data_IF_910935306041
#
_entry.id   IF_910935306041
#
_cell.length_a   1.000
_cell.length_b   1.000
_cell.length_c   1.000
_cell.angle_alpha   90.00
_cell.angle_beta   90.00
_cell.angle_gamma   90.00
#
_symmetry.space_group_name_H-M   'P 1'
#
loop_
_entity.id
_entity.type
_entity.pdbx_description
1 polymer ?
#
# COMPACT_ATOMS: atom_id res chain seq x y z
N UNK A 1 40.59 -16.25 28.82
CA UNK A 1 38.87 -15.58 28.45
C UNK A 1 38.92 -17.45 28.07
N UNK A 2 37.73 -17.51 29.10
CA UNK A 2 37.15 -18.78 29.11
C UNK A 2 35.89 -18.99 27.89
N UNK A 3 36.09 -20.32 27.08
CA UNK A 3 35.32 -20.63 26.26
C UNK A 3 34.17 -19.73 26.13
N UNK A 4 33.45 -20.28 27.35
CA UNK A 4 31.86 -20.19 27.57
C UNK A 4 31.61 -19.02 27.14
N UNK A 5 32.16 -17.58 27.52
CA UNK A 5 31.90 -16.79 27.41
C UNK A 5 31.73 -15.91 25.94
N UNK A 6 32.88 -16.25 24.79
CA UNK A 6 32.89 -16.37 23.52
C UNK A 6 31.72 -17.13 23.05
N UNK A 7 31.08 -17.88 23.28
CA UNK A 7 30.08 -18.61 22.52
C UNK A 7 28.51 -18.25 22.54
N UNK A 8 28.58 -17.40 24.24
CA UNK A 8 27.18 -16.40 24.59
C UNK A 8 26.99 -15.47 23.71
N UNK A 9 28.78 -14.29 23.52
CA UNK A 9 28.68 -13.58 22.66
C UNK A 9 28.59 -13.63 21.58
N UNK A 10 28.71 -14.76 21.04
CA UNK A 10 28.55 -15.38 19.42
C UNK A 10 27.44 -15.62 18.79
N UNK A 11 26.70 -15.87 19.96
CA UNK A 11 25.18 -16.22 20.21
C UNK A 11 24.16 -15.67 19.81
N UNK A 12 24.46 -14.63 21.19
CA UNK A 12 23.87 -13.11 21.08
C UNK A 12 24.09 -12.02 20.12
N UNK A 13 24.92 -11.89 19.54
CA UNK A 13 25.50 -10.86 18.73
C UNK A 13 24.37 -11.64 17.32
N UNK A 14 24.53 -12.93 16.64
CA UNK A 14 23.94 -13.83 15.58
C UNK A 14 22.43 -13.20 16.01
N UNK A 15 21.64 -13.44 17.12
CA UNK A 15 20.36 -13.60 17.46
C UNK A 15 20.08 -12.19 17.01
N UNK A 16 20.12 -10.74 17.42
CA UNK A 16 20.45 -9.92 17.43
C UNK A 16 20.29 -9.33 16.08
N UNK A 17 21.59 -9.52 15.04
CA UNK A 17 21.35 -9.84 13.95
C UNK A 17 20.12 -10.21 13.12
N UNK A 18 19.76 -11.23 13.56
CA UNK A 18 18.68 -11.90 12.95
C UNK A 18 17.42 -11.18 13.45
N UNK A 19 17.16 -10.84 14.55
CA UNK A 19 16.15 -9.61 14.73
C UNK A 19 16.03 -8.59 14.04
N UNK A 20 17.26 -7.87 13.74
CA UNK A 20 17.36 -6.77 12.69
C UNK A 20 17.17 -7.00 11.59
N UNK A 21 17.48 -8.34 11.34
CA UNK A 21 17.00 -8.67 9.75
C UNK A 21 15.58 -8.99 9.21
N UNK A 22 15.30 -9.61 9.94
CA UNK A 22 13.90 -9.64 9.89
C UNK A 22 12.61 -8.97 10.40
N UNK A 23 13.30 -7.83 10.86
CA UNK A 23 12.19 -6.95 11.05
C UNK A 23 12.56 -5.47 10.42
N UNK A 24 13.92 -5.58 10.07
CA UNK A 24 14.44 -4.02 9.09
C UNK A 24 14.53 -4.45 7.74
N UNK A 25 14.66 -5.58 7.23
CA UNK A 25 14.80 -6.36 5.68
C UNK A 25 13.50 -6.63 5.33
N UNK A 26 12.95 -6.75 5.93
CA UNK A 26 11.52 -7.84 5.50
C UNK A 26 10.65 -7.11 5.40
N UNK A 27 10.88 -5.47 5.90
CA UNK A 27 9.73 -4.72 5.80
C UNK A 27 9.07 -4.34 3.85
N UNK A 28 7.68 -4.56 3.88
CA UNK A 28 7.38 -4.71 2.62
C UNK A 28 7.47 -4.13 1.67
N UNK A 29 8.31 -4.58 0.60
CA UNK A 29 7.62 -3.29 -0.53
C UNK A 29 6.46 -3.70 -1.20
N UNK A 30 5.70 -2.52 -1.26
CA UNK A 30 4.44 -2.42 -1.33
C UNK A 30 4.12 -3.71 -2.90
N UNK A 31 2.49 -3.86 -2.75
CA UNK A 31 1.96 -4.67 -3.24
C UNK A 31 1.85 -4.13 -4.47
N UNK A 32 2.47 -5.04 -6.11
CA UNK A 32 2.43 -4.53 -6.95
C UNK A 32 1.20 -5.17 -7.57
N UNK A 33 0.48 -3.91 -8.35
CA UNK A 33 -0.77 -4.33 -8.76
C UNK A 33 -0.65 -5.42 -9.69
N UNK A 34 -1.78 -6.22 -10.10
CA UNK A 34 -1.61 -7.66 -10.33
C UNK A 34 -2.10 -7.14 -12.08
N UNK A 35 -1.28 -7.57 -12.96
CA UNK A 35 -1.43 -7.09 -14.46
C UNK A 35 -2.54 -8.43 -15.02
N UNK A 36 -3.89 -7.86 -15.27
CA UNK A 36 -4.74 -8.75 -16.13
C UNK A 36 -4.92 -9.07 -17.33
N UNK A 37 -5.10 -10.04 -17.76
CA UNK A 37 -5.27 -10.48 -18.94
C UNK A 37 -5.20 -9.66 -20.00
N UNK A 38 -6.41 -8.49 -19.76
CA UNK A 38 -7.19 -7.39 -20.42
C UNK A 38 -5.60 -6.00 -20.76
N UNK A 39 -4.77 -6.27 -20.14
CA UNK A 39 -3.94 -5.17 -20.27
C UNK A 39 -4.13 -4.39 -19.19
N UNK A 40 -5.49 -4.16 -18.42
CA UNK A 40 -5.20 -3.14 -16.98
C UNK A 40 -4.66 -3.85 -15.88
N UNK A 41 -4.26 -2.74 -14.88
CA UNK A 41 -3.18 -3.18 -13.62
C UNK A 41 -4.58 -3.25 -12.95
N UNK A 42 -5.08 -4.61 -11.85
CA UNK A 42 -5.72 -4.42 -11.08
C UNK A 42 -5.44 -4.45 -9.80
N UNK A 43 -6.21 -3.46 -8.56
CA UNK A 43 -5.61 -3.70 -7.07
C UNK A 43 -6.85 -3.49 -6.46
N UNK A 44 -6.59 -4.34 -5.37
CA UNK A 44 -8.13 -3.90 -4.44
C UNK A 44 -7.35 -3.57 -3.19
N UNK A 45 -8.32 -2.65 -2.78
CA UNK A 45 -7.81 -1.91 -1.63
C UNK A 45 -9.07 -2.19 -1.12
N UNK A 46 -8.83 -2.40 0.55
CA UNK A 46 -9.69 -2.53 1.50
C UNK A 46 -9.72 -1.02 2.48
N UNK A 47 -11.07 -0.30 2.83
CA UNK A 47 -11.25 0.68 3.41
C UNK A 47 -12.07 -0.06 4.62
N UNK A 48 -11.37 0.34 5.80
CA UNK A 48 -11.44 -0.28 7.15
C UNK A 48 -10.32 0.53 8.33
N UNK A 49 -10.63 1.65 8.62
CA UNK A 49 -10.24 2.70 9.44
C UNK A 49 -8.60 3.07 8.90
N UNK A 50 -8.66 2.73 7.78
CA UNK A 50 -7.14 3.18 6.87
C UNK A 50 -7.48 2.77 5.60
N UNK A 51 -6.33 2.75 4.61
CA UNK A 51 -6.72 1.81 3.49
C UNK A 51 -5.92 0.73 3.39
N UNK A 52 -6.04 -0.42 3.14
CA UNK A 52 -5.24 -1.79 3.10
C UNK A 52 -4.93 -2.29 2.03
N UNK A 53 -4.03 -2.45 1.06
CA UNK A 53 -2.73 -1.97 1.18
C UNK A 53 -2.71 -0.31 1.00
N UNK A 54 -1.81 0.02 1.93
CA UNK A 54 -1.87 1.57 2.40
C UNK A 54 -0.80 2.36 0.89
N UNK A 55 0.18 1.46 0.32
CA UNK A 55 0.89 1.23 -0.92
C UNK A 55 0.78 0.44 -1.93
N UNK A 56 0.28 0.65 -2.79
CA UNK A 56 0.33 0.21 -4.39
C UNK A 56 1.02 0.92 -5.44
N UNK A 57 2.06 -0.32 -6.24
CA UNK A 57 2.92 -0.12 -6.89
C UNK A 57 2.35 -0.66 -8.36
N UNK A 58 2.50 0.20 -9.49
CA UNK A 58 1.72 0.21 -10.47
C UNK A 58 2.74 0.68 -11.58
N UNK A 59 2.60 0.52 -12.98
CA UNK A 59 3.02 0.28 -14.51
C UNK A 59 2.61 1.63 -14.75
N UNK A 60 3.53 2.61 -15.51
CA UNK A 60 3.55 4.20 -16.00
C UNK A 60 3.11 3.41 -17.93
N UNK A 61 2.02 4.31 -18.05
CA UNK A 61 1.54 4.53 -19.43
C UNK A 61 0.38 3.10 -19.61
N UNK A 62 0.44 2.37 -18.64
CA UNK A 62 -0.54 1.57 -19.05
C UNK A 62 -2.41 1.79 -17.65
N UNK A 63 -3.18 1.83 -18.34
CA UNK A 63 -4.52 1.55 -16.96
C UNK A 63 -4.37 0.67 -16.05
N UNK A 64 -4.87 1.44 -14.85
CA UNK A 64 -4.77 0.66 -13.58
C UNK A 64 -6.18 1.39 -13.06
N UNK A 65 -6.59 -0.02 -12.64
CA UNK A 65 -8.11 0.25 -11.90
C UNK A 65 -8.28 -0.21 -10.38
N UNK A 66 -7.82 0.79 -9.48
CA UNK A 66 -8.48 0.62 -8.23
C UNK A 66 -9.76 -0.03 -7.54
N UNK A 67 -9.64 -0.94 -7.20
CA UNK A 67 -10.88 -1.12 -6.45
C UNK A 67 -11.06 -1.09 -4.89
N UNK A 68 -11.74 -0.38 -4.45
CA UNK A 68 -12.60 0.07 -3.06
C UNK A 68 -13.34 -0.62 -2.57
N UNK A 69 -12.92 -1.48 -1.30
CA UNK A 69 -14.19 -2.05 -0.45
C UNK A 69 -14.16 -1.40 0.64
N UNK A 70 -15.10 -0.76 0.95
CA UNK A 70 -15.37 0.10 2.12
C UNK A 70 -16.50 -0.91 3.51
N UNK A 71 -15.56 -1.49 4.37
CA UNK A 71 -16.09 -1.94 5.22
C UNK A 71 -15.93 -1.28 6.73
N UNK A 72 -16.55 0.14 6.94
CA UNK A 72 -16.60 1.02 7.28
C UNK A 72 -17.59 2.23 7.49
N UNK A 73 -18.13 2.34 8.62
CA UNK A 73 -19.37 3.55 8.40
C UNK A 73 -18.90 5.02 8.54
N UNK A 74 -17.12 5.16 8.45
CA UNK A 74 -16.74 6.46 9.34
C UNK A 74 -17.42 7.12 8.29
N UNK A 75 -17.91 8.40 8.33
CA UNK A 75 -17.77 9.61 7.45
C UNK A 75 -16.83 9.80 6.38
N UNK A 76 -15.39 9.91 7.49
CA UNK A 76 -14.36 10.35 6.90
C UNK A 76 -14.03 9.43 5.14
N UNK A 77 -14.43 8.17 5.27
CA UNK A 77 -14.30 7.29 4.22
C UNK A 77 -15.48 7.01 2.89
N UNK A 78 -16.36 7.85 2.87
CA UNK A 78 -17.45 8.25 2.33
C UNK A 78 -16.83 8.27 0.81
N UNK A 79 -15.82 8.82 0.57
CA UNK A 79 -14.87 9.34 -0.46
C UNK A 79 -13.64 9.19 -0.83
N UNK A 80 -12.70 9.22 -1.90
CA UNK A 80 -11.07 9.02 -2.06
C UNK A 80 -10.98 10.06 -3.07
N UNK A 81 -10.02 10.73 -2.62
CA UNK A 81 -9.73 11.79 -3.46
C UNK A 81 -8.38 11.49 -4.06
N UNK A 82 -7.94 11.91 -5.12
CA UNK A 82 -6.55 11.38 -6.13
C UNK A 82 -6.19 12.75 -6.43
N UNK A 83 -5.62 14.04 -5.55
CA UNK A 83 -5.49 15.30 -5.70
C UNK A 83 -4.85 15.35 -7.63
N UNK A 84 -3.30 14.29 -7.04
CA UNK A 84 -2.97 14.55 -8.75
C UNK A 84 -3.42 14.42 -9.67
N UNK A 85 -4.42 13.56 -9.61
CA UNK A 85 -5.05 13.31 -11.00
C UNK A 85 -6.22 14.52 -10.97
N UNK A 86 -6.91 15.28 -10.30
CA UNK A 86 -7.93 16.08 -10.20
C UNK A 86 -9.11 14.85 -10.15
N UNK A 87 -9.17 13.37 -9.49
CA UNK A 87 -10.21 12.76 -9.47
C UNK A 87 -10.54 12.46 -7.71
N UNK A 88 -11.93 12.32 -8.04
CA UNK A 88 -12.03 11.50 -6.43
C UNK A 88 -13.24 10.80 -7.06
N UNK A 89 -14.02 9.80 -6.23
CA UNK A 89 -14.94 8.56 -6.25
C UNK A 89 -15.92 8.22 -4.65
N UNK A 90 -16.49 8.24 -5.07
CA UNK A 90 -17.55 8.20 -3.55
C UNK A 90 -17.65 6.85 -3.73
N UNK A 91 -17.58 6.79 -2.11
CA UNK A 91 -17.95 4.56 -1.66
C UNK A 91 -18.61 4.35 -0.66
N UNK A 92 -19.37 3.83 -1.49
CA UNK A 92 -20.87 3.58 -0.67
C UNK A 92 -20.46 2.46 0.00
N UNK A 93 -20.92 2.21 1.66
CA UNK A 93 -20.53 1.37 2.63
C UNK A 93 -21.04 -0.15 1.74
N UNK A 94 -20.02 -0.92 2.09
CA UNK A 94 -20.38 -2.41 1.91
C UNK A 94 -20.19 -2.15 0.13
N UNK A 95 -19.72 -1.66 -0.52
CA UNK A 95 -19.74 -2.29 -1.80
C UNK A 95 -18.18 -1.72 -2.27
N UNK A 96 -18.07 -2.36 -3.98
CA UNK A 96 -16.54 -2.09 -4.04
C UNK A 96 -16.79 -1.40 -5.41
N UNK A 97 -15.95 -0.12 -5.69
CA UNK A 97 -16.27 0.64 -6.14
C UNK A 97 -14.50 1.34 -7.25
N UNK A 98 -14.44 0.89 -8.69
CA UNK A 98 -13.56 0.65 -9.25
C UNK A 98 -13.26 2.33 -9.63
N UNK A 99 -12.22 2.05 -9.07
CA UNK A 99 -11.71 3.23 -9.80
C UNK A 99 -10.06 3.48 -10.80
N UNK A 100 -11.05 4.16 -11.73
CA UNK A 100 -10.06 3.69 -12.76
C UNK A 100 -8.84 5.24 -13.11
N UNK A 101 -7.38 4.85 -13.26
CA UNK A 101 -6.61 5.70 -13.29
C UNK A 101 -5.64 5.59 -14.57
N UNK A 102 -5.37 6.39 -15.36
CA UNK A 102 -4.64 6.31 -16.28
C UNK A 102 -2.95 7.36 -16.27
N UNK A 103 -2.08 6.87 -15.13
CA UNK A 103 -0.34 7.35 -14.83
C UNK A 103 -0.07 7.17 -16.30
N UNK A 104 0.40 8.81 -16.41
CA UNK A 104 1.31 8.54 -17.81
C UNK A 104 2.67 8.77 -17.22
N UNK A 105 2.84 9.58 -16.27
CA UNK A 105 4.06 9.97 -15.55
C UNK A 105 4.39 8.94 -14.17
N UNK A 106 5.90 8.62 -14.50
CA UNK A 106 6.36 8.10 -13.42
C UNK A 106 6.58 8.65 -11.84
N UNK A 107 5.88 8.60 -10.79
CA UNK A 107 6.52 8.96 -10.03
C UNK A 107 5.48 8.73 -8.44
N UNK A 108 5.50 8.92 -7.52
CA UNK A 108 4.69 8.96 -6.28
C UNK A 108 3.41 9.97 -5.97
N UNK A 109 2.16 9.29 -6.16
CA UNK A 109 0.91 10.35 -6.37
C UNK A 109 0.13 9.66 -4.68
N UNK A 110 0.06 10.63 -4.03
CA UNK A 110 -1.02 10.86 -2.83
C UNK A 110 -2.42 10.19 -3.28
N UNK A 111 -3.00 9.23 -2.35
CA UNK A 111 -4.78 9.72 -2.26
C UNK A 111 -4.79 9.28 -0.74
N UNK A 112 -6.19 10.27 -0.39
CA UNK A 112 -6.44 10.61 0.90
C UNK A 112 -8.33 10.29 0.64
N UNK A 113 -8.82 10.23 2.07
CA UNK A 113 -9.71 10.82 2.42
C UNK A 113 -10.20 12.37 2.22
N UNK A 114 -11.49 12.77 2.27
CA UNK A 114 -11.49 14.11 1.83
C UNK A 114 -11.02 15.03 3.69
N UNK A 115 -10.98 14.19 4.55
CA UNK A 115 -10.56 14.71 5.57
C UNK A 115 -8.68 14.58 5.78
N UNK A 116 -8.58 13.96 5.08
CA UNK A 116 -7.10 13.64 4.85
C UNK A 116 -6.38 13.17 6.32
N UNK A 117 -7.86 11.93 6.69
CA UNK A 117 -6.78 11.50 7.70
C UNK A 117 -6.68 9.73 7.53
N UNK A 118 -7.48 9.17 6.28
CA UNK A 118 -6.79 7.80 5.81
C UNK A 118 -6.01 8.47 4.49
N UNK A 119 -4.81 8.11 4.60
CA UNK A 119 -3.82 8.35 3.59
C UNK A 119 -3.08 6.88 2.73
N UNK A 120 -2.97 7.07 1.39
CA UNK A 120 -2.35 5.82 0.63
C UNK A 120 -1.21 6.48 -0.38
N UNK A 121 -0.68 5.98 -0.78
CA UNK A 121 0.60 5.99 -2.48
C UNK A 121 0.34 5.06 -3.11
N UNK A 122 0.05 5.33 -4.21
CA UNK A 122 0.01 5.03 -5.49
C UNK A 122 1.57 5.37 -5.99
N UNK A 123 2.50 3.85 -6.30
CA UNK A 123 3.86 4.57 -6.43
C UNK A 123 3.90 3.79 -8.36
N UNK A 124 4.52 4.95 -9.12
CA UNK A 124 4.57 4.82 -10.48
C UNK A 124 5.53 4.41 -11.18
N UNK A 125 5.97 3.24 -11.59
CA UNK A 125 7.45 2.71 -11.76
C UNK A 125 7.09 2.47 -13.59
#
# INVERSE_FOLDING_TARGET
>A
MTPDRWIVTVAGIGLVAFIIWFFWLKRSKGIRAAETSGGYQEAMILVKGGYTPDTIVVRSGRPVRLNFRREETASCSDKVIFPDFQKSADLPTGETVAVELMPKEPGEFGFSCPMGMFRGRLVVE
#
